data_IF_779757677751
#
_entry.id   IF_779757677751
#
_cell.length_a   1.000
_cell.length_b   1.000
_cell.length_c   1.000
_cell.angle_alpha   90.00
_cell.angle_beta   90.00
_cell.angle_gamma   90.00
#
_symmetry.space_group_name_H-M   'P 1'
#
loop_
_entity.id
_entity.type
_entity.pdbx_description
1 polymer ?
#
# COMPACT_ATOMS: atom_id res chain seq x y z
N UNK A 1 16.49 7.68 3.29
CA UNK A 1 16.18 8.67 3.37
C UNK A 1 15.26 8.81 4.70
N UNK A 2 15.84 9.51 5.09
CA UNK A 2 15.47 9.91 6.73
C UNK A 2 13.91 10.51 6.58
N UNK A 3 12.94 9.82 7.26
CA UNK A 3 11.26 9.83 7.05
C UNK A 3 10.76 9.44 8.45
N UNK A 4 9.98 10.28 8.86
CA UNK A 4 9.27 10.50 10.29
C UNK A 4 7.86 11.08 10.15
N UNK A 5 7.12 10.42 11.27
CA UNK A 5 5.67 11.05 11.29
C UNK A 5 5.58 12.13 12.34
N UNK A 6 5.49 13.50 11.63
CA UNK A 6 5.18 14.66 12.76
C UNK A 6 4.02 14.34 12.85
N UNK A 7 3.31 14.60 14.27
CA UNK A 7 1.54 14.87 15.39
C UNK A 7 1.45 16.32 15.50
N UNK A 8 0.51 17.28 15.28
CA UNK A 8 0.48 18.07 15.92
C UNK A 8 -1.32 18.67 15.17
N UNK A 9 -1.47 19.84 16.13
CA UNK A 9 -2.49 20.72 15.90
C UNK A 9 -2.03 21.53 14.29
N UNK A 10 -2.97 21.89 13.35
CA UNK A 10 -2.93 22.59 12.27
C UNK A 10 -2.59 23.95 12.51
N UNK A 11 -2.19 24.67 12.25
CA UNK A 11 -1.29 26.18 12.49
C UNK A 11 -2.47 26.93 11.11
N UNK A 12 -2.65 26.75 10.07
CA UNK A 12 -3.79 27.21 9.25
C UNK A 12 -4.39 26.07 8.40
N UNK A 13 -5.34 26.61 7.74
CA UNK A 13 -6.21 26.49 6.94
C UNK A 13 -5.79 26.22 5.20
N UNK A 14 -4.32 26.36 5.24
CA UNK A 14 -3.79 26.23 3.61
C UNK A 14 -3.45 25.18 3.15
N UNK A 15 -2.86 23.99 3.97
CA UNK A 15 -3.27 22.43 3.49
C UNK A 15 -4.39 21.51 3.74
N UNK A 16 -4.00 20.92 1.91
CA UNK A 16 -5.48 19.78 2.03
C UNK A 16 -4.66 18.52 2.18
N UNK A 17 -5.51 17.71 2.54
CA UNK A 17 -5.13 16.07 3.13
C UNK A 17 -4.58 15.22 1.90
N UNK A 18 -3.80 15.06 2.02
CA UNK A 18 -3.22 14.03 0.93
C UNK A 18 -4.14 12.67 0.94
N UNK A 19 -5.26 12.40 1.56
CA UNK A 19 -6.24 11.16 1.66
C UNK A 19 -7.40 11.21 1.21
N UNK A 20 -7.88 12.55 1.33
CA UNK A 20 -9.16 12.80 0.96
C UNK A 20 -9.13 13.75 0.28
N UNK A 21 -7.87 15.03 -0.05
CA UNK A 21 -7.84 16.23 -0.76
C UNK A 21 -8.67 17.41 0.00
N UNK A 22 -9.23 17.43 1.25
CA UNK A 22 -9.74 18.11 1.70
C UNK A 22 -9.35 19.27 2.47
N UNK A 23 -9.48 20.33 2.65
CA UNK A 23 -8.58 21.41 3.44
C UNK A 23 -8.85 20.73 4.88
N UNK A 24 -7.26 20.81 5.88
CA UNK A 24 -7.18 20.39 7.11
C UNK A 24 -7.80 21.64 8.16
N UNK A 25 -8.08 21.52 8.91
CA UNK A 25 -8.99 23.50 9.57
C UNK A 25 -7.94 23.23 10.60
N UNK A 26 -7.64 25.10 10.90
CA UNK A 26 -6.95 25.41 12.02
C UNK A 26 -7.40 24.84 13.44
N UNK A 27 -6.65 24.05 14.29
CA UNK A 27 -6.37 23.92 15.20
C UNK A 27 -7.01 22.19 15.31
N UNK A 28 -6.81 21.55 14.56
CA UNK A 28 -7.35 20.22 13.91
C UNK A 28 -6.13 19.09 13.69
N UNK A 29 -6.15 18.49 15.06
CA UNK A 29 -5.01 17.17 14.60
C UNK A 29 -4.76 16.50 13.10
N UNK A 30 -3.38 16.72 12.82
CA UNK A 30 -3.36 16.10 11.65
C UNK A 30 -1.88 15.30 12.02
N UNK A 31 -1.19 14.41 10.84
CA UNK A 31 -0.30 13.83 10.56
C UNK A 31 0.13 14.24 9.79
N UNK A 32 1.47 14.73 9.56
CA UNK A 32 2.98 15.00 8.93
C UNK A 32 3.54 13.61 8.44
N UNK A 33 3.55 13.21 7.11
CA UNK A 33 4.49 12.06 6.93
C UNK A 33 5.60 13.02 6.16
N UNK A 34 6.83 13.31 6.76
CA UNK A 34 7.85 13.71 6.60
C UNK A 34 9.19 13.03 5.71
N UNK A 35 9.83 13.67 4.32
CA UNK A 35 10.79 12.71 3.71
C UNK A 35 11.72 14.10 4.05
N UNK A 36 13.34 13.65 4.25
CA UNK A 36 14.20 14.47 4.61
C UNK A 36 14.84 14.34 3.55
N UNK A 37 15.22 15.22 2.52
CA UNK A 37 15.85 15.06 1.81
C UNK A 37 17.16 15.22 1.87
N UNK A 38 18.51 14.74 1.66
CA UNK A 38 19.55 15.12 2.07
C UNK A 38 20.22 15.96 0.95
N UNK A 39 20.50 17.25 1.29
CA UNK A 39 21.09 18.12 0.19
C UNK A 39 19.98 18.87 -0.68
N UNK A 40 18.58 18.35 -0.72
CA UNK A 40 17.98 19.43 -1.39
C UNK A 40 17.09 20.70 -1.04
N UNK A 41 18.08 21.14 0.24
CA UNK A 41 17.46 22.37 1.02
C UNK A 41 15.73 22.32 1.60
N UNK A 42 15.04 21.53 1.09
CA UNK A 42 13.86 21.59 1.84
C UNK A 42 13.41 20.04 2.28
N UNK A 43 12.53 19.94 3.02
CA UNK A 43 11.85 18.42 3.71
C UNK A 43 10.27 18.69 3.03
N UNK A 44 10.27 17.09 2.53
CA UNK A 44 8.77 17.12 1.71
C UNK A 44 7.91 16.97 2.61
N UNK A 45 6.84 17.39 2.67
CA UNK A 45 5.37 16.83 3.67
C UNK A 45 4.32 16.22 2.95
N UNK A 46 3.95 15.54 3.29
CA UNK A 46 2.65 14.87 3.12
C UNK A 46 1.49 15.26 4.33
N UNK A 47 0.64 15.91 4.57
CA UNK A 47 -0.07 15.84 5.42
C UNK A 47 -1.85 15.15 5.12
N UNK A 48 -1.89 14.70 6.81
CA UNK A 48 -3.53 13.86 6.53
C UNK A 48 -4.45 14.46 7.98
N UNK A 49 -5.13 14.57 7.80
CA UNK A 49 -6.01 14.23 8.87
C UNK A 49 -6.29 13.08 9.70
N UNK A 50 -6.66 13.10 11.11
CA UNK A 50 -6.35 11.92 12.04
C UNK A 50 -7.11 10.51 11.44
N UNK A 51 -7.97 10.81 11.09
CA UNK A 51 -8.63 9.40 10.62
C UNK A 51 -8.55 9.21 9.00
N UNK A 52 -7.51 10.35 8.27
CA UNK A 52 -7.43 9.99 6.86
C UNK A 52 -6.02 9.56 6.45
N UNK A 53 -5.07 9.00 7.85
CA UNK A 53 -4.12 8.18 7.73
C UNK A 53 -4.57 6.80 7.68
N UNK A 54 -4.34 5.13 6.56
CA UNK A 54 -5.04 4.39 6.19
C UNK A 54 -3.93 3.47 6.80
N UNK A 55 -2.67 3.53 6.30
CA UNK A 55 -1.79 2.67 6.99
C UNK A 55 -0.30 3.47 7.41
N UNK A 56 0.63 3.10 8.54
CA UNK A 56 1.74 3.09 9.33
C UNK A 56 2.99 3.79 7.73
N UNK A 57 3.30 4.88 7.63
CA UNK A 57 4.24 5.06 6.70
C UNK A 57 5.69 3.70 7.02
N UNK A 58 5.96 3.06 5.64
CA UNK A 58 7.29 2.41 5.84
C UNK A 58 8.54 2.81 5.81
N UNK A 59 9.78 3.00 6.68
CA UNK A 59 10.95 3.10 6.21
C UNK A 59 11.45 2.35 5.06
N UNK A 60 13.09 2.90 4.81
CA UNK A 60 13.49 2.26 3.65
C UNK A 60 13.85 0.49 4.33
N UNK A 61 13.96 -0.02 5.75
CA UNK A 61 13.99 -1.48 5.91
C UNK A 61 13.05 -2.03 6.27
N UNK A 62 11.69 -1.48 5.91
CA UNK A 62 10.40 -1.89 5.98
C UNK A 62 9.64 -1.72 7.63
N UNK A 63 10.72 -1.18 8.55
CA UNK A 63 9.99 -0.43 9.59
C UNK A 63 9.07 0.48 9.60
N UNK A 64 7.92 0.68 11.03
CA UNK A 64 7.51 1.60 10.81
C UNK A 64 8.33 2.91 11.27
N UNK A 65 7.48 3.92 10.59
CA UNK A 65 8.34 5.46 10.75
C UNK A 65 8.28 5.94 12.50
N UNK A 66 9.33 6.45 12.68
CA UNK A 66 9.18 6.54 13.87
C UNK A 66 8.44 8.10 14.29
N UNK A 67 7.11 8.10 15.28
CA UNK A 67 5.99 9.02 15.32
C UNK A 67 7.22 10.33 16.77
N UNK A 68 7.03 11.69 15.77
CA UNK A 68 7.24 12.78 16.77
C UNK A 68 6.15 13.48 17.01
N UNK A 69 6.47 14.34 17.83
CA UNK A 69 5.85 15.54 18.43
C UNK A 69 4.72 15.39 18.89
N UNK A 70 4.59 14.26 19.96
CA UNK A 70 3.29 13.90 20.24
C UNK A 70 2.84 14.31 21.47
N UNK A 71 3.98 14.78 22.47
CA UNK A 71 4.40 15.50 23.40
C UNK A 71 3.49 17.07 23.45
N UNK A 72 3.09 17.72 22.65
CA UNK A 72 3.21 18.98 21.69
C UNK A 72 1.66 19.04 21.97
N UNK A 73 0.67 17.65 22.18
CA UNK A 73 -0.90 17.89 22.54
C UNK A 73 -1.58 17.67 23.49
N UNK A 74 -2.47 18.18 24.01
CA UNK A 74 -3.00 17.75 25.25
C UNK A 74 -2.95 16.35 25.30
N UNK A 75 -3.19 15.43 26.96
CA UNK A 75 -3.56 14.53 26.81
C UNK A 75 -4.36 13.41 26.45
N UNK A 76 -5.46 14.27 26.42
CA UNK A 76 -6.75 13.79 25.83
C UNK A 76 -6.27 13.28 24.44
N UNK A 77 -5.87 14.36 23.27
CA UNK A 77 -5.45 13.91 22.27
C UNK A 77 -4.60 13.12 22.11
N UNK A 78 -3.41 12.92 22.74
CA UNK A 78 -2.06 12.14 22.71
C UNK A 78 -3.30 10.50 22.91
N UNK A 79 -3.83 10.71 23.50
CA UNK A 79 -4.77 9.16 23.47
C UNK A 79 -5.17 8.60 22.42
N UNK A 80 -6.49 9.89 21.82
CA UNK A 80 -7.12 9.51 20.65
C UNK A 80 -5.61 9.34 19.38
N UNK A 81 -4.99 9.80 19.28
CA UNK A 81 -3.24 9.51 18.36
C UNK A 81 -2.87 8.15 18.87
N UNK A 82 -2.74 7.57 19.87
CA UNK A 82 -2.25 6.21 20.24
C UNK A 82 -3.46 5.52 19.60
N UNK A 83 -4.56 5.54 20.16
CA UNK A 83 -5.74 4.32 19.63
C UNK A 83 -5.72 4.24 18.20
N UNK A 84 -5.51 5.82 17.53
CA UNK A 84 -5.42 5.49 15.65
C UNK A 84 -4.41 5.05 15.51
N UNK A 85 -3.12 5.08 16.11
CA UNK A 85 -2.12 4.37 15.44
C UNK A 85 -2.37 2.98 15.66
N UNK A 86 -2.82 2.24 16.64
CA UNK A 86 -2.74 0.90 16.98
C UNK A 86 -4.34 0.20 16.33
N UNK A 87 -5.08 1.21 15.93
CA UNK A 87 -6.20 0.56 15.05
C UNK A 87 -5.27 0.34 13.73
N UNK A 88 -4.96 1.03 13.08
CA UNK A 88 -4.10 1.20 11.89
C UNK A 88 -3.22 0.11 11.85
N UNK A 89 -2.37 -0.15 12.74
CA UNK A 89 -1.55 -1.44 13.13
C UNK A 89 -2.41 -2.73 12.87
N UNK A 90 -3.48 -2.65 13.44
CA UNK A 90 -4.20 -3.97 13.36
C UNK A 90 -4.87 -4.29 11.93
N UNK A 91 -5.43 -3.43 11.85
CA UNK A 91 -5.94 -3.42 10.02
C UNK A 91 -4.92 -3.59 9.26
N UNK A 92 -3.71 -3.56 8.89
CA UNK A 92 -2.79 -3.60 8.14
C UNK A 92 -2.69 -4.50 7.68
N UNK A 93 -2.43 -6.00 8.82
CA UNK A 93 -2.68 -7.28 8.77
C UNK A 93 -3.60 -7.98 7.51
N UNK A 94 -4.75 -7.35 7.74
CA UNK A 94 -6.59 -7.63 7.18
C UNK A 94 -6.01 -7.36 5.96
N UNK A 95 -5.36 -6.27 5.43
CA UNK A 95 -4.94 -5.85 4.01
C UNK A 95 -3.80 -6.77 3.62
N UNK A 96 -2.97 -7.05 4.29
CA UNK A 96 -2.32 -8.21 3.58
C UNK A 96 -2.19 -8.95 3.57
N UNK A 97 -3.17 -10.00 4.14
CA UNK A 97 -4.15 -10.92 4.10
C UNK A 97 -5.15 -11.41 2.97
N UNK A 98 -5.80 -10.18 2.47
CA UNK A 98 -6.92 -10.13 1.31
C UNK A 98 -5.63 -9.85 0.26
N UNK A 99 -4.74 -9.24 -0.15
CA UNK A 99 -3.77 -9.06 -1.24
C UNK A 99 -3.00 -10.04 -1.03
N UNK A 100 -2.49 -11.05 -0.65
CA UNK A 100 -2.07 -12.33 -0.81
C UNK A 100 -2.65 -13.24 -1.41
N UNK A 101 -4.22 -13.39 -0.60
CA UNK A 101 -5.37 -14.46 -1.24
C UNK A 101 -5.90 -13.99 -2.90
N UNK A 102 -5.47 -12.64 -3.10
CA UNK A 102 -5.64 -11.70 -4.13
C UNK A 102 -4.37 -12.75 -6.04
N UNK A 103 -3.71 -12.46 -4.76
CA UNK A 103 -2.30 -12.77 -5.58
C UNK A 103 -2.67 -14.79 -5.52
N UNK A 104 -3.00 -15.22 -5.00
CA UNK A 104 -2.68 -16.91 -4.95
C UNK A 104 -4.38 -17.04 -5.93
N UNK A 105 -4.93 -16.25 -6.26
CA UNK A 105 -6.27 -16.76 -7.02
C UNK A 105 -5.74 -16.60 -8.52
N UNK A 106 -4.18 -15.34 -8.82
CA UNK A 106 -4.16 -15.00 -9.96
C UNK A 106 -3.02 -15.66 -10.32
N UNK A 107 -2.29 -16.54 -9.64
CA UNK A 107 -1.34 -17.55 -10.19
C UNK A 107 -1.64 -19.32 -10.74
N UNK A 108 -3.07 -19.29 -9.68
CA UNK A 108 -3.99 -20.59 -9.90
C UNK A 108 -4.98 -20.19 -11.32
N UNK A 109 -4.70 -19.00 -11.62
CA UNK A 109 -5.71 -19.18 -12.93
C UNK A 109 -4.74 -18.79 -14.39
N UNK A 110 -3.54 -18.19 -13.64
CA UNK A 110 -2.46 -18.62 -15.19
C UNK A 110 -1.97 -20.31 -15.08
N UNK A 111 -1.73 -21.23 -14.24
CA UNK A 111 -1.76 -22.06 -14.39
C UNK A 111 -3.02 -22.88 -15.15
N UNK A 112 -4.38 -22.71 -14.82
CA UNK A 112 -5.15 -23.91 -15.52
C UNK A 112 -4.92 -22.66 -17.36
N UNK A 113 -4.86 -21.63 -17.20
CA UNK A 113 -4.55 -20.81 -18.58
C UNK A 113 -3.28 -22.11 -19.31
N UNK A 114 -2.60 -22.77 -18.78
CA UNK A 114 -0.89 -22.47 -19.25
C UNK A 114 -1.40 -24.33 -19.73
N UNK A 115 -2.15 -24.90 -18.46
CA UNK A 115 -2.63 -26.40 -18.73
C UNK A 115 -3.61 -26.26 -20.42
N UNK A 116 -4.40 -25.35 -20.63
CA UNK A 116 -4.98 -25.32 -21.35
C UNK A 116 -4.09 -25.48 -22.86
N UNK A 117 -3.39 -24.27 -22.68
CA UNK A 117 -2.39 -24.42 -24.08
C UNK A 117 -1.99 -25.46 -24.10
N UNK A 118 -1.38 -26.02 -22.95
CA UNK A 118 -0.46 -27.32 -22.93
C UNK A 118 -1.53 -28.25 -23.99
N UNK A 119 -3.05 -28.64 -23.64
CA UNK A 119 -3.99 -29.29 -23.95
C UNK A 119 -3.70 -29.21 -25.25
N UNK A 120 -4.26 -27.79 -25.80
CA UNK A 120 -4.30 -27.74 -27.03
C UNK A 120 -3.24 -27.89 -27.73
N UNK A 121 -2.27 -27.41 -27.72
CA UNK A 121 -0.80 -28.07 -28.34
C UNK A 121 -1.05 -29.10 -28.69
N UNK A 122 -0.92 -29.81 -27.50
CA UNK A 122 -0.93 -31.65 -28.17
C UNK A 122 -2.22 -32.10 -28.60
N UNK A 123 -3.44 -31.78 -28.82
CA UNK A 123 -3.97 -31.55 -29.65
C UNK A 123 -3.84 -31.83 -31.05
N UNK A 124 -3.33 -30.48 -31.09
CA UNK A 124 -2.84 -29.96 -32.93
C UNK A 124 -1.65 -30.67 -33.11
N UNK A 125 -0.90 -31.14 -32.22
CA UNK A 125 0.34 -32.41 -32.62
C UNK A 125 -0.01 -33.63 -32.94
N UNK A 126 -1.40 -34.31 -32.21
CA UNK A 126 -1.87 -35.19 -32.35
C UNK A 126 -3.04 -35.48 -33.66
N UNK A 127 -3.50 -34.26 -34.05
CA UNK A 127 -4.06 -33.90 -35.35
C UNK A 127 -3.52 -34.04 -36.42
N UNK A 128 -1.88 -33.49 -36.63
CA UNK A 128 -1.14 -33.24 -37.95
C UNK A 128 -0.19 -34.81 -37.76
N UNK A 129 -0.46 -35.45 -36.52
CA UNK A 129 -0.06 -36.66 -36.77
C UNK A 129 -0.32 -37.08 -37.40
N UNK A 130 -1.80 -37.49 -37.18
CA UNK A 130 -2.91 -38.49 -37.86
C UNK A 130 -3.11 -38.14 -39.36
N UNK A 131 -3.06 -36.69 -39.91
CA UNK A 131 -3.28 -36.28 -41.32
C UNK A 131 -2.26 -37.34 -42.13
N UNK A 132 -0.74 -36.82 -40.95
CA UNK A 132 0.39 -37.22 -42.38
C UNK A 132 0.54 -38.91 -41.75
N UNK A 133 -0.28 -39.63 -41.62
CA UNK A 133 -0.73 -41.53 -41.69
C UNK A 133 -1.61 -41.69 -42.52
N UNK A 134 -2.71 -40.58 -42.37
CA UNK A 134 -3.73 -41.10 -43.47
C UNK A 134 -3.41 -40.51 -44.91
N UNK A 135 -2.36 -39.61 -44.92
CA UNK A 135 -1.92 -39.17 -46.43
C UNK A 135 -0.63 -40.12 -47.17
N UNK A 136 -0.61 -41.44 -46.24
CA UNK A 136 0.35 -42.47 -46.79
C UNK A 136 1.83 -42.17 -47.44
N UNK A 137 2.32 -41.01 -46.82
CA UNK A 137 4.02 -40.57 -46.47
C UNK A 137 4.65 -41.64 -45.87
N UNK A 138 5.44 -42.21 -45.92
CA UNK A 138 6.53 -43.36 -45.30
C UNK A 138 7.66 -42.73 -45.14
#
# INVERSE_FOLDING_TARGET
>A
MQQYLEVGYALSNRVRCTGCFQTIVKNEIRFGHVFVAPGFGYDKKHWYHLTCLKFMPKGDRNQDVALINIHGLRTEDQKKVHDRIEFIKKNNGKKLMKECKLLEKQDDQCEYIKADKDIFSTFIKHMKHKERKDLGEF
#
